data_IF_331281547273
#
_entry.id   IF_331281547273
#
_cell.length_a   1.000
_cell.length_b   1.000
_cell.length_c   1.000
_cell.angle_alpha   90.00
_cell.angle_beta   90.00
_cell.angle_gamma   90.00
#
_symmetry.space_group_name_H-M   'P 1'
#
loop_
_entity.id
_entity.type
_entity.pdbx_description
1 polymer ?
#
# COMPACT_ATOMS: atom_id res chain seq x y z
N UNK A 1 -23.55 -2.86 12.31
CA UNK A 1 -22.90 -2.14 12.53
C UNK A 1 -21.58 -2.62 12.01
N UNK A 2 -21.03 -2.75 11.29
CA UNK A 2 -19.73 -3.86 10.59
C UNK A 2 -18.45 -2.71 11.40
N UNK A 3 -17.75 -2.64 12.33
CA UNK A 3 -16.38 -2.70 12.72
C UNK A 3 -15.67 -2.17 11.50
N UNK A 4 -15.11 -0.66 11.92
CA UNK A 4 -14.22 0.24 10.83
C UNK A 4 -12.87 -0.91 10.58
N UNK A 5 -12.77 -0.69 9.60
CA UNK A 5 -11.12 -1.73 8.60
C UNK A 5 -10.13 -0.84 9.83
N UNK A 6 -9.28 -1.62 10.28
CA UNK A 6 -7.70 -1.17 10.87
C UNK A 6 -6.79 -1.99 10.12
N UNK A 7 -5.57 -0.87 10.23
CA UNK A 7 -4.60 -1.32 9.95
C UNK A 7 -3.94 -2.76 9.71
N UNK A 8 -4.37 -2.62 11.12
CA UNK A 8 -3.89 -4.46 11.67
C UNK A 8 -4.87 -5.61 11.46
N UNK A 9 -6.12 -5.05 10.54
CA UNK A 9 -6.42 -6.44 10.13
C UNK A 9 -5.42 -7.02 9.06
N UNK A 10 -6.02 -8.29 9.14
CA UNK A 10 -5.64 -9.34 8.35
C UNK A 10 -5.99 -9.05 6.70
N UNK A 11 -5.01 -9.30 5.68
CA UNK A 11 -5.59 -9.22 4.73
C UNK A 11 -7.31 -9.78 4.09
N UNK A 12 -7.55 -11.15 4.67
CA UNK A 12 -8.66 -11.69 4.61
C UNK A 12 -10.00 -11.14 5.27
N UNK A 13 -9.37 -10.48 6.22
CA UNK A 13 -10.88 -9.33 7.35
C UNK A 13 -10.94 -8.51 5.93
N UNK A 14 -9.78 -7.60 5.39
CA UNK A 14 -10.35 -6.50 4.70
C UNK A 14 -11.49 -6.66 3.86
N UNK A 15 -10.75 -8.28 2.64
CA UNK A 15 -11.17 -8.17 1.54
C UNK A 15 -12.66 -8.66 2.25
N UNK A 16 -12.92 -9.52 3.16
CA UNK A 16 -14.33 -9.68 3.76
C UNK A 16 -14.94 -8.72 3.68
N UNK A 17 -14.45 -7.68 4.58
CA UNK A 17 -15.20 -6.03 5.08
C UNK A 17 -15.84 -5.75 3.80
N UNK A 18 -14.59 -5.33 2.16
CA UNK A 18 -15.31 -4.54 1.46
C UNK A 18 -15.65 -6.00 0.36
N UNK A 19 -16.32 -7.20 0.57
CA UNK A 19 -16.77 -7.73 -0.07
C UNK A 19 -16.58 -8.32 -1.35
N UNK A 20 -14.72 -8.17 -1.18
CA UNK A 20 -14.20 -8.66 -2.92
C UNK A 20 -13.92 -9.90 -3.08
N UNK A 21 -14.58 -10.57 -3.72
CA UNK A 21 -13.49 -11.95 -4.42
C UNK A 21 -11.97 -11.76 -4.36
N UNK A 22 -11.20 -12.86 -4.12
CA UNK A 22 -10.05 -13.31 -4.93
C UNK A 22 -9.34 -12.06 -5.20
N UNK A 23 -9.40 -12.46 -6.62
CA UNK A 23 -9.47 -11.64 -7.96
C UNK A 23 -9.37 -9.57 -7.74
N UNK A 24 -10.61 -9.37 -7.56
CA UNK A 24 -10.72 -8.43 -6.76
C UNK A 24 -9.80 -8.01 -5.76
N UNK A 25 -9.34 -8.48 -5.00
CA UNK A 25 -8.90 -8.08 -4.02
C UNK A 25 -7.16 -7.79 -4.38
N UNK A 26 -6.89 -9.16 -5.43
CA UNK A 26 -5.32 -8.72 -5.92
C UNK A 26 -5.41 -8.00 -6.83
N UNK A 27 -6.85 -7.44 -7.42
CA UNK A 27 -6.61 -6.41 -8.65
C UNK A 27 -6.22 -4.80 -7.69
N UNK A 28 -6.76 -5.17 -6.41
CA UNK A 28 -6.62 -3.73 -5.54
C UNK A 28 -5.48 -3.62 -5.10
N UNK A 29 -4.60 -5.07 -5.09
CA UNK A 29 -3.13 -4.39 -5.07
C UNK A 29 -2.59 -3.48 -6.24
N UNK A 30 -2.77 -4.09 -7.33
CA UNK A 30 -1.93 -3.30 -8.45
C UNK A 30 -2.67 -2.09 -8.78
N UNK A 31 -3.58 -1.40 -8.30
CA UNK A 31 -4.42 -0.31 -8.20
C UNK A 31 -2.92 0.51 -7.53
N UNK A 32 -3.25 -0.13 -6.20
CA UNK A 32 -1.97 1.04 -5.58
C UNK A 32 -0.38 0.73 -6.31
N UNK A 33 0.18 0.15 -6.99
CA UNK A 33 1.26 -0.34 -7.69
C UNK A 33 1.29 1.03 -8.85
N UNK A 34 -0.45 0.68 -9.81
CA UNK A 34 -0.18 1.71 -10.54
C UNK A 34 -0.58 3.30 -10.62
N UNK A 35 -1.23 3.57 -9.23
CA UNK A 35 -1.54 4.73 -8.89
C UNK A 35 0.01 5.42 -8.21
N UNK A 36 1.01 4.34 -7.80
CA UNK A 36 2.29 4.83 -7.61
C UNK A 36 3.26 5.27 -8.50
N UNK A 37 2.96 4.39 -9.94
CA UNK A 37 3.78 4.49 -10.97
C UNK A 37 3.03 5.74 -11.56
N UNK A 38 1.78 5.85 -11.89
CA UNK A 38 1.18 7.25 -12.73
C UNK A 38 1.64 8.77 -11.55
N UNK A 39 1.39 8.33 -9.93
CA UNK A 39 1.61 9.66 -9.13
C UNK A 39 3.67 9.94 -9.33
N UNK A 40 4.38 9.37 -9.41
CA UNK A 40 5.92 9.46 -9.33
C UNK A 40 6.49 9.96 -10.80
N UNK A 41 5.20 9.18 -11.63
CA UNK A 41 6.13 9.83 -13.20
C UNK A 41 5.77 11.30 -13.25
N UNK A 42 4.85 11.90 -12.35
CA UNK A 42 4.25 13.16 -12.59
C UNK A 42 4.81 14.11 -10.95
N UNK A 43 5.42 13.49 -10.49
CA UNK A 43 5.98 14.05 -9.23
C UNK A 43 7.35 13.24 -8.57
N UNK A 44 8.28 13.50 -9.51
CA UNK A 44 9.73 12.66 -9.01
C UNK A 44 10.55 12.75 -7.80
N UNK A 45 9.82 14.42 -7.04
CA UNK A 45 10.47 14.59 -6.39
C UNK A 45 9.63 14.74 -4.91
N UNK A 46 8.58 14.26 -5.27
CA UNK A 46 7.37 13.20 -3.99
C UNK A 46 7.91 12.80 -2.95
N UNK A 47 7.85 13.07 -1.94
CA UNK A 47 7.52 11.94 -0.49
C UNK A 47 7.39 10.71 -0.88
N UNK A 48 6.24 10.62 -1.84
CA UNK A 48 5.09 9.53 -1.82
C UNK A 48 6.34 8.44 -2.92
N UNK A 49 7.22 9.28 -3.89
CA UNK A 49 8.11 8.62 -4.69
C UNK A 49 9.20 7.62 -3.89
N UNK A 50 9.72 8.37 -2.69
CA UNK A 50 10.37 7.70 -1.98
C UNK A 50 9.90 7.08 -0.79
N UNK A 51 10.48 4.96 -1.49
CA UNK A 51 9.53 4.17 -0.76
C UNK A 51 10.46 3.75 0.95
N UNK A 52 11.28 4.48 1.01
CA UNK A 52 11.41 4.34 2.47
C UNK A 52 11.41 5.81 3.61
N UNK A 53 10.36 6.37 3.14
CA UNK A 53 9.64 7.44 3.59
C UNK A 53 8.28 6.42 4.28
N UNK A 54 8.00 6.87 5.14
CA UNK A 54 6.86 6.05 6.00
C UNK A 54 5.53 7.21 5.64
N UNK A 55 4.36 6.38 5.07
CA UNK A 55 3.09 6.99 5.31
C UNK A 55 2.81 8.03 5.62
N UNK A 56 2.85 8.37 7.38
CA UNK A 56 2.37 9.36 8.28
C UNK A 56 3.76 10.53 8.09
N UNK A 57 5.02 10.35 7.23
CA UNK A 57 5.59 11.28 7.08
C UNK A 57 5.03 12.05 5.46
N UNK A 58 4.59 11.43 4.89
CA UNK A 58 3.96 12.04 3.74
C UNK A 58 2.98 13.09 3.45
N UNK A 59 3.39 14.20 2.67
CA UNK A 59 2.48 15.35 3.06
C UNK A 59 1.00 14.84 3.13
N UNK A 60 -0.03 15.67 3.24
CA UNK A 60 -1.48 15.62 3.26
C UNK A 60 -1.93 15.66 2.34
N UNK A 61 -1.85 16.31 1.26
CA UNK A 61 -2.19 16.87 -0.01
C UNK A 61 -1.64 15.87 -0.77
N UNK A 62 -0.48 15.29 -1.02
CA UNK A 62 -0.01 13.97 -1.95
C UNK A 62 -0.61 12.91 -1.61
N UNK A 63 -0.75 12.67 -0.03
CA UNK A 63 -2.06 11.60 0.72
C UNK A 63 -3.14 11.66 -0.26
N UNK A 64 -4.17 12.78 0.09
CA UNK A 64 -5.34 12.83 -0.97
C UNK A 64 -5.24 12.76 -2.02
N UNK A 65 -4.60 12.97 -3.41
CA UNK A 65 -4.07 12.67 -4.30
C UNK A 65 -3.95 11.63 -4.42
N UNK A 66 -3.33 11.05 -3.93
CA UNK A 66 -2.83 9.38 -4.32
C UNK A 66 -3.94 8.55 -3.69
N UNK A 67 -4.88 8.74 -2.22
CA UNK A 67 -6.10 8.21 -2.29
C UNK A 67 -7.54 8.45 -3.55
N UNK A 68 -7.51 9.43 -3.87
CA UNK A 68 -8.13 9.98 -5.07
C UNK A 68 -7.67 9.15 -6.36
N UNK A 69 -6.23 8.89 -6.61
CA UNK A 69 -6.63 8.63 -7.44
C UNK A 69 -6.35 6.93 -7.76
N UNK A 70 -6.36 5.87 -6.40
CA UNK A 70 -6.58 5.07 -6.40
C UNK A 70 -8.03 4.86 -6.39
N UNK A 71 -8.53 5.46 -5.72
CA UNK A 71 -10.17 5.39 -5.77
C UNK A 71 -10.90 5.48 -7.19
N UNK A 72 -10.27 6.38 -7.65
CA UNK A 72 -10.46 6.59 -9.33
C UNK A 72 -10.13 5.63 -10.12
N UNK A 73 -9.31 4.68 -9.89
CA UNK A 73 -9.27 3.03 -10.47
C UNK A 73 -9.87 2.34 -9.86
N UNK A 74 -10.08 2.13 -8.30
CA UNK A 74 -11.34 1.56 -8.23
C UNK A 74 -12.75 1.64 -8.75
N UNK A 75 -12.89 2.70 -8.85
CA UNK A 75 -14.60 3.50 -10.06
C UNK A 75 -14.33 3.10 -10.71
N UNK A 76 -13.63 3.04 -11.65
CA UNK A 76 -13.51 2.61 -13.02
C UNK A 76 -13.30 1.10 -13.51
N UNK A 77 -13.16 0.50 -12.48
CA UNK A 77 -13.08 -0.92 -12.48
C UNK A 77 -13.96 -1.89 -11.64
N UNK A 78 -15.03 -0.45 -11.53
CA UNK A 78 -16.15 -1.63 -10.60
C UNK A 78 -15.70 -2.04 -9.25
N UNK A 79 -14.96 -2.00 -8.96
CA UNK A 79 -13.92 -3.19 -7.86
C UNK A 79 -14.93 -3.27 -6.91
N UNK A 80 -15.94 -2.47 -6.30
CA UNK A 80 -16.26 -2.27 -4.70
C UNK A 80 -17.79 -2.81 -5.17
N UNK A 81 -18.71 -3.80 -4.36
CA UNK A 81 -19.67 -3.73 -4.67
C UNK A 81 -20.80 -2.52 -4.00
N UNK A 82 -21.64 -2.28 -4.85
CA UNK A 82 -22.32 -1.04 -4.91
C UNK A 82 -22.55 -0.80 -3.41
N UNK A 83 -23.26 -1.64 -2.59
CA UNK A 83 -23.41 -1.98 -1.42
C UNK A 83 -22.29 -1.14 0.16
N UNK A 84 -20.94 -1.40 -0.37
CA UNK A 84 -19.75 -1.00 0.29
C UNK A 84 -20.13 0.63 0.75
N UNK A 85 -20.18 0.93 1.92
CA UNK A 85 -19.99 1.68 2.27
C UNK A 85 -18.47 2.69 2.08
N UNK A 86 -19.01 4.21 1.62
CA UNK A 86 -18.00 5.26 1.44
C UNK A 86 -16.82 4.99 2.67
N UNK A 87 -16.93 5.08 3.71
CA UNK A 87 -16.18 5.55 4.87
C UNK A 87 -15.50 3.76 4.94
N UNK A 88 -15.94 2.58 4.40
CA UNK A 88 -15.35 1.18 4.31
C UNK A 88 -14.23 1.22 2.79
N UNK A 89 -14.55 2.07 2.07
CA UNK A 89 -14.05 2.26 0.73
C UNK A 89 -12.33 2.53 0.98
N UNK A 90 -12.67 3.57 1.57
CA UNK A 90 -11.57 4.91 2.45
C UNK A 90 -9.89 4.33 3.22
N UNK A 91 -11.58 3.40 4.34
CA UNK A 91 -9.85 2.55 5.34
C UNK A 91 -9.63 1.59 3.89
N UNK A 92 -10.34 0.97 3.48
CA UNK A 92 -9.55 -0.33 2.68
C UNK A 92 -8.91 0.25 1.86
N UNK A 93 -8.03 1.42 1.13
CA UNK A 93 -7.83 1.78 0.57
C UNK A 93 -6.30 2.37 1.34
N UNK A 94 -6.67 3.17 2.30
CA UNK A 94 -5.46 3.33 3.30
C UNK A 94 -4.84 2.15 3.94
N UNK A 95 -5.73 1.62 4.17
CA UNK A 95 -4.86 0.04 4.62
C UNK A 95 -4.37 -0.58 4.03
N UNK A 96 -4.89 -0.67 2.43
CA UNK A 96 -4.15 -1.42 1.60
C UNK A 96 -2.66 -0.38 0.80
N UNK A 97 -2.93 0.82 0.96
CA UNK A 97 -1.72 1.55 0.50
C UNK A 97 -0.37 0.79 1.79
N UNK A 98 -1.26 1.48 2.78
CA UNK A 98 -0.17 0.53 3.80
C UNK A 98 0.39 -0.48 4.12
N UNK A 99 -0.02 -1.71 3.27
CA UNK A 99 0.48 -2.70 3.22
C UNK A 99 1.19 -3.00 2.31
N UNK A 100 1.03 -2.47 1.19
CA UNK A 100 2.09 -2.62 0.05
C UNK A 100 3.13 -1.80 0.50
N UNK A 101 2.84 -0.80 0.45
CA UNK A 101 4.45 0.02 0.72
C UNK A 101 5.52 -0.61 1.66
N UNK A 102 4.57 -1.38 3.17
CA UNK A 102 5.32 -2.00 3.52
C UNK A 102 5.99 -2.95 3.38
N UNK A 103 5.42 -3.81 2.45
CA UNK A 103 6.32 -4.85 1.95
C UNK A 103 7.13 -4.19 0.70
N UNK A 104 7.60 -3.28 0.07
CA UNK A 104 8.13 -2.37 -0.44
C UNK A 104 9.73 -2.12 0.15
N UNK A 105 8.55 -1.42 1.59
CA UNK A 105 10.38 -1.43 2.32
C UNK A 105 11.00 -2.45 2.79
N UNK A 106 10.15 -3.38 3.07
CA UNK A 106 10.59 -4.75 3.42
C UNK A 106 12.00 -5.09 2.12
N UNK A 107 11.65 -5.39 0.71
CA UNK A 107 12.21 -5.77 -0.45
C UNK A 107 13.40 -4.45 -0.13
N UNK A 108 13.35 -3.23 -0.35
CA UNK A 108 14.34 -2.27 -0.29
C UNK A 108 15.62 -2.59 0.62
N UNK A 109 15.18 -2.39 1.96
CA UNK A 109 16.21 -3.23 3.13
C UNK A 109 16.84 -4.00 2.74
N UNK A 110 15.94 -5.49 2.17
CA UNK A 110 16.83 -6.81 2.13
C UNK A 110 17.78 -6.53 1.05
N UNK A 111 17.25 -5.69 -0.26
CA UNK A 111 18.64 -5.75 -1.03
C UNK A 111 19.58 -4.36 -0.80
N UNK A 112 19.16 -3.83 -0.13
CA UNK A 112 20.31 -3.04 0.91
C UNK A 112 21.33 -3.98 1.58
N UNK A 113 20.73 -4.69 2.49
CA UNK A 113 21.49 -5.79 3.23
C UNK A 113 22.14 -6.48 2.57
N UNK A 114 21.54 -6.92 0.85
CA UNK A 114 22.25 -8.23 0.49
C UNK A 114 23.55 -7.55 -0.16
N UNK A 115 23.63 -6.10 -1.18
CA UNK A 115 24.91 -5.00 -1.31
C UNK A 115 25.94 -4.92 -0.41
N UNK A 116 25.80 -5.18 0.71
CA UNK A 116 26.64 -4.51 1.54
C UNK A 116 26.79 -5.82 2.77
N UNK A 117 28.12 -6.80 1.91
CA UNK A 117 28.09 -8.03 2.90
C UNK A 117 29.21 -7.73 3.49
N UNK A 118 28.86 -6.65 3.74
CA UNK A 118 30.84 -6.43 4.96
C UNK A 118 30.47 -6.75 6.37
N UNK A 119 29.28 -7.68 7.16
CA UNK A 119 29.29 -8.06 8.47
C UNK A 119 28.89 -9.50 8.08
N UNK A 120 29.70 -10.07 8.16
CA UNK A 120 29.54 -11.86 7.71
C UNK A 120 31.47 -12.30 7.91
N UNK A 121 32.42 -11.32 9.23
CA UNK A 121 33.89 -11.80 9.32
C UNK A 121 33.40 -11.54 10.82
N UNK A 122 32.93 -12.12 12.10
CA UNK A 122 33.03 -12.26 12.99
C UNK A 122 32.53 -14.00 13.20
N UNK A 123 32.67 -15.21 12.62
CA UNK A 123 32.29 -16.93 13.37
C UNK A 123 33.54 -17.60 13.24
N UNK A 124 35.02 -17.45 13.14
CA UNK A 124 35.79 -18.36 13.25
C UNK A 124 37.21 -17.77 13.99
N UNK A 125 37.02 -18.09 15.25
CA UNK A 125 38.24 -18.13 15.96
C UNK A 125 37.53 -18.43 17.47
N UNK A 126 37.01 -19.93 17.50
CA UNK A 126 37.98 -20.22 18.91
C UNK A 126 37.37 -22.16 18.58
#
# INVERSE_FOLDING_TARGET
MDKPIKLRDSPSKVQQKLGLSNRQFDNFKNFVRRAHGEYCGTHPDSKWANVNVIWTAVPEHEKLEIVSLIDKLCTESNLFPPTTGRAVIEAGIEQRIHRVRRTWQQTSRAKTKEANPKDVSNKLIR
#
